data_IF_291079297141
#
_entry.id   IF_291079297141
#
_cell.length_a   1.000
_cell.length_b   1.000
_cell.length_c   1.000
_cell.angle_alpha   90.00
_cell.angle_beta   90.00
_cell.angle_gamma   90.00
#
_symmetry.space_group_name_H-M   'P 1'
#
loop_
_entity.id
_entity.type
_entity.pdbx_description
1 polymer ?
#
# COMPACT_ATOMS: atom_id res chain seq x y z
N UNK A 1 11.81 -8.62 14.35
CA UNK A 1 11.14 -7.69 13.75
C UNK A 1 10.74 -8.19 12.22
N UNK A 2 9.18 -8.69 11.68
CA UNK A 2 8.62 -8.74 10.43
C UNK A 2 7.69 -7.69 10.12
N UNK A 3 8.25 -7.28 8.68
CA UNK A 3 7.74 -6.23 8.13
C UNK A 3 6.94 -7.01 6.47
N UNK A 4 5.39 -6.75 7.25
CA UNK A 4 4.69 -7.14 6.00
C UNK A 4 3.47 -6.27 6.25
N UNK A 5 2.31 -6.91 5.13
CA UNK A 5 1.19 -5.90 4.94
C UNK A 5 0.18 -5.98 6.11
N UNK A 6 -0.33 -4.96 6.52
CA UNK A 6 -1.20 -5.10 7.40
C UNK A 6 -2.72 -6.00 8.01
N UNK A 7 -2.79 -6.81 6.42
CA UNK A 7 -3.75 -7.49 6.76
C UNK A 7 -3.06 -8.94 7.25
N UNK A 8 -1.84 -8.73 7.22
CA UNK A 8 -1.40 -10.09 8.08
C UNK A 8 -1.46 -9.96 9.58
N UNK A 9 -1.96 -8.88 9.82
CA UNK A 9 -2.64 -9.14 11.43
C UNK A 9 -3.44 -9.93 11.27
N UNK A 10 -4.48 -9.81 10.98
CA UNK A 10 -5.89 -10.83 11.19
C UNK A 10 -5.41 -12.32 11.26
N UNK A 11 -4.63 -12.60 10.67
CA UNK A 11 -3.70 -14.23 10.64
C UNK A 11 -2.89 -14.06 11.63
N UNK A 12 -2.08 -13.29 12.00
CA UNK A 12 -1.30 -13.31 13.22
C UNK A 12 -1.87 -13.52 14.59
N UNK A 13 -3.03 -12.89 14.77
CA UNK A 13 -4.21 -12.86 15.60
C UNK A 13 -4.47 -14.22 16.30
N UNK A 14 -4.89 -14.58 15.14
CA UNK A 14 -5.80 -16.34 15.40
C UNK A 14 -4.74 -16.97 15.22
N UNK A 15 -3.52 -17.08 14.79
CA UNK A 15 -2.26 -17.95 15.31
C UNK A 15 -1.38 -18.36 15.62
N UNK A 16 -0.85 -17.33 16.29
CA UNK A 16 0.41 -16.64 16.92
C UNK A 16 0.19 -17.11 18.27
N UNK A 17 0.99 -18.29 18.88
CA UNK A 17 1.02 -18.85 20.17
C UNK A 17 1.76 -18.02 20.89
N UNK A 18 2.35 -17.04 20.73
CA UNK A 18 3.56 -16.54 21.54
C UNK A 18 2.72 -14.50 21.49
N UNK A 19 3.48 -14.29 22.48
CA UNK A 19 3.10 -12.38 22.80
C UNK A 19 3.53 -12.02 21.70
N UNK A 20 2.91 -11.28 20.97
CA UNK A 20 3.03 -9.96 19.96
C UNK A 20 2.80 -9.05 19.94
N UNK A 21 3.48 -7.94 19.37
CA UNK A 21 3.26 -6.27 19.21
C UNK A 21 2.83 -5.57 17.58
N UNK A 22 2.43 -4.94 17.29
CA UNK A 22 2.24 -4.05 15.71
C UNK A 22 3.24 -2.63 16.47
N UNK A 23 3.64 -2.21 15.14
CA UNK A 23 4.67 -0.99 15.52
C UNK A 23 4.41 -0.32 14.24
N UNK A 24 4.75 1.11 14.01
CA UNK A 24 5.16 1.62 13.05
C UNK A 24 7.05 1.04 11.65
N UNK A 25 6.34 1.20 10.76
CA UNK A 25 7.59 0.95 10.33
C UNK A 25 9.07 1.93 11.12
N UNK A 26 10.43 1.22 10.99
CA UNK A 26 11.13 2.03 11.27
C UNK A 26 11.32 3.00 10.18
N UNK A 27 12.33 4.20 10.98
CA UNK A 27 13.03 4.95 10.10
C UNK A 27 14.57 5.16 10.82
N UNK A 28 15.05 6.20 9.47
CA UNK A 28 16.34 6.42 10.40
C UNK A 28 16.66 7.94 10.44
N UNK A 29 16.60 7.99 11.74
CA UNK A 29 17.03 9.40 12.42
C UNK A 29 17.85 10.13 12.03
N UNK A 30 18.88 9.65 11.45
CA UNK A 30 20.40 10.28 10.95
C UNK A 30 19.97 10.74 9.49
N UNK A 31 18.86 10.72 8.82
CA UNK A 31 18.86 11.04 7.29
C UNK A 31 17.19 11.98 7.47
N UNK A 32 16.01 11.81 8.30
CA UNK A 32 15.02 12.54 8.36
C UNK A 32 15.12 12.40 9.68
N UNK A 33 14.30 14.10 10.26
CA UNK A 33 14.26 14.33 11.47
C UNK A 33 12.85 13.81 12.00
N UNK A 34 11.63 13.96 11.04
CA UNK A 34 10.60 12.75 10.96
C UNK A 34 9.83 12.17 10.10
N UNK A 35 9.42 11.04 10.96
CA UNK A 35 9.30 9.74 9.60
C UNK A 35 7.91 10.33 8.37
N UNK A 36 8.13 10.03 7.21
CA UNK A 36 7.05 10.27 6.61
C UNK A 36 5.71 9.47 6.32
N UNK A 37 4.75 9.53 5.56
CA UNK A 37 3.59 9.16 5.57
C UNK A 37 4.09 7.49 4.74
N UNK A 38 3.61 5.86 5.15
CA UNK A 38 3.90 5.25 4.04
C UNK A 38 2.95 5.50 3.02
N UNK A 39 3.30 4.65 1.83
CA UNK A 39 2.29 4.19 0.31
C UNK A 39 1.66 3.19 0.38
N UNK A 40 0.66 2.94 -0.34
CA UNK A 40 -0.55 2.16 -0.37
C UNK A 40 0.35 0.72 -1.12
N UNK A 41 -0.24 -0.46 -0.39
CA UNK A 41 -0.18 -1.67 -1.35
C UNK A 41 -1.66 -2.00 -2.31
N UNK A 42 -1.95 -3.42 -2.13
CA UNK A 42 -3.62 -3.74 -2.65
C UNK A 42 -3.42 -3.25 -4.24
N UNK A 43 -4.86 -3.23 -4.49
CA UNK A 43 -5.23 -2.68 -5.60
C UNK A 43 -6.42 -1.52 -5.55
N UNK A 44 -7.19 -0.74 -6.72
CA UNK A 44 -7.66 -0.17 -6.94
C UNK A 44 -9.35 -0.59 -7.97
N UNK A 45 -9.84 0.04 -8.19
CA UNK A 45 -11.22 -0.14 -8.55
C UNK A 45 -11.50 0.52 -9.90
N UNK A 46 -11.02 0.41 -11.27
CA UNK A 46 -10.94 0.87 -12.76
C UNK A 46 -12.33 0.73 -13.09
N UNK A 47 -12.54 1.58 -14.02
CA UNK A 47 -14.05 2.22 -14.97
C UNK A 47 -13.42 1.34 -16.32
N UNK A 48 -13.95 0.43 -16.94
CA UNK A 48 -13.67 0.23 -18.43
C UNK A 48 -14.31 1.29 -19.57
N UNK A 49 -13.91 1.83 -20.56
CA UNK A 49 -14.36 2.48 -21.56
C UNK A 49 -14.67 1.25 -22.02
N UNK A 50 -15.70 1.18 -22.36
CA UNK A 50 -16.39 0.04 -22.86
C UNK A 50 -17.39 0.52 -24.35
N UNK A 51 -17.35 0.33 -25.28
CA UNK A 51 -17.82 0.59 -26.64
C UNK A 51 -19.22 0.35 -26.44
N UNK A 52 -20.20 1.00 -26.56
CA UNK A 52 -22.20 1.10 -26.64
C UNK A 52 -22.28 1.40 -24.96
N UNK A 53 -21.31 1.45 -24.14
CA UNK A 53 -21.89 1.64 -22.76
C UNK A 53 -22.69 2.77 -22.39
N UNK A 54 -24.13 2.79 -21.91
CA UNK A 54 -25.06 3.69 -21.78
C UNK A 54 -24.07 4.55 -20.51
N UNK A 55 -25.41 5.37 -20.68
CA UNK A 55 -25.42 6.42 -19.53
C UNK A 55 -25.98 6.04 -18.19
N UNK A 56 -26.44 5.19 -18.16
CA UNK A 56 -27.36 4.49 -17.43
C UNK A 56 -26.47 3.10 -16.24
N UNK A 57 -25.48 2.42 -17.20
CA UNK A 57 -24.81 1.56 -16.90
C UNK A 57 -22.97 2.37 -15.69
N UNK A 58 -23.05 3.34 -16.43
CA UNK A 58 -21.78 4.76 -15.61
C UNK A 58 -22.42 5.30 -14.61
N UNK A 59 -23.58 5.60 -14.58
CA UNK A 59 -24.87 5.80 -13.17
C UNK A 59 -24.32 4.97 -11.97
N UNK A 60 -24.87 3.20 -12.61
CA UNK A 60 -24.82 2.40 -11.94
C UNK A 60 -23.23 2.27 -11.19
N UNK A 61 -22.02 2.63 -12.04
CA UNK A 61 -20.41 2.33 -11.48
C UNK A 61 -20.98 3.15 -10.52
N UNK A 62 -21.09 4.46 -10.45
CA UNK A 62 -20.97 5.56 -10.02
C UNK A 62 -21.62 5.57 -8.69
N UNK A 63 -23.30 4.91 -8.44
CA UNK A 63 -24.08 4.50 -7.53
C UNK A 63 -22.83 3.64 -6.27
N UNK A 64 -22.38 2.68 -7.27
CA UNK A 64 -21.96 1.51 -6.64
C UNK A 64 -19.95 2.09 -5.89
N UNK A 65 -19.54 2.85 -6.51
CA UNK A 65 -18.17 3.50 -6.18
C UNK A 65 -18.65 4.55 -4.49
N UNK A 66 -19.65 4.87 -4.85
CA UNK A 66 -20.09 5.82 -3.44
C UNK A 66 -20.72 5.11 -2.59
N UNK A 67 -21.58 3.90 -2.46
CA UNK A 67 -21.81 2.83 -1.86
C UNK A 67 -20.54 2.38 -1.37
N UNK A 68 -19.62 2.43 -1.63
CA UNK A 68 -18.12 1.38 -1.47
C UNK A 68 -17.49 2.46 -0.27
N UNK A 69 -17.70 3.63 -0.88
CA UNK A 69 -17.41 4.71 0.03
C UNK A 69 -18.02 5.62 1.18
N UNK A 70 -19.48 4.96 1.20
CA UNK A 70 -19.73 5.10 2.59
C UNK A 70 -19.10 4.46 3.63
N UNK A 71 -19.61 5.52 4.77
CA UNK A 71 -18.55 5.32 6.08
C UNK A 71 -18.98 4.06 6.73
N UNK A 72 -20.09 3.67 7.39
CA UNK A 72 -20.43 2.26 7.67
C UNK A 72 -19.74 0.76 7.33
N UNK A 73 -19.90 1.53 5.46
CA UNK A 73 -19.15 0.17 4.38
C UNK A 73 -17.92 0.18 4.42
N UNK A 74 -16.97 1.05 4.15
CA UNK A 74 -15.70 1.24 4.41
C UNK A 74 -15.32 0.32 5.85
N UNK A 75 -15.75 1.20 6.61
CA UNK A 75 -15.84 0.66 8.04
C UNK A 75 -15.82 -1.30 8.48
N UNK A 76 -16.96 -1.42 7.52
CA UNK A 76 -17.31 -2.64 7.58
C UNK A 76 -15.79 -3.60 6.42
N UNK A 77 -16.01 -2.89 5.90
CA UNK A 77 -14.82 -4.07 4.57
C UNK A 77 -13.55 -3.51 5.25
N UNK A 78 -13.12 -2.84 6.36
CA UNK A 78 -11.48 -2.49 7.11
C UNK A 78 -12.06 -3.92 8.03
N UNK A 79 -12.63 -4.14 8.97
CA UNK A 79 -13.05 -4.47 9.74
C UNK A 79 -13.09 -6.01 9.79
N UNK A 80 -13.21 -6.78 8.62
CA UNK A 80 -13.56 -8.09 8.39
C UNK A 80 -12.62 -8.15 7.46
N UNK A 81 -11.68 -7.35 6.94
CA UNK A 81 -10.42 -8.01 5.55
C UNK A 81 -9.43 -7.39 6.41
N UNK A 82 -9.08 -6.41 7.14
CA UNK A 82 -8.19 -6.05 7.76
C UNK A 82 -7.27 -5.28 6.77
N UNK A 83 -7.63 -4.81 5.60
CA UNK A 83 -7.57 -3.31 4.80
C UNK A 83 -7.39 -2.21 5.20
N UNK A 84 -6.78 -1.57 5.57
CA UNK A 84 -7.05 -0.04 5.37
C UNK A 84 -8.63 0.68 5.25
N UNK A 85 -8.89 1.54 5.44
CA UNK A 85 -10.23 2.03 5.46
C UNK A 85 -9.96 2.53 4.56
N UNK A 86 -10.52 3.17 3.33
CA UNK A 86 -10.51 3.83 2.19
C UNK A 86 -10.61 5.46 2.29
N UNK A 87 -11.09 5.76 3.35
CA UNK A 87 -11.82 6.97 3.74
C UNK A 87 -11.71 7.68 5.61
N UNK A 88 -11.02 8.67 5.53
CA UNK A 88 -11.49 9.00 7.19
C UNK A 88 -12.94 8.72 8.09
N UNK A 89 -13.68 9.02 7.15
CA UNK A 89 -15.20 8.53 7.49
C UNK A 89 -15.30 7.04 8.43
N UNK A 90 -15.00 6.65 7.34
CA UNK A 90 -14.40 4.85 7.73
C UNK A 90 -13.63 4.95 8.69
N UNK A 91 -12.77 4.82 8.86
CA UNK A 91 -11.42 5.36 10.24
C UNK A 91 -12.70 5.49 11.29
N UNK A 92 -12.97 6.68 11.40
CA UNK A 92 -13.96 7.22 12.39
C UNK A 92 -15.17 6.78 12.77
N UNK A 93 -16.17 5.90 11.80
CA UNK A 93 -16.71 4.81 11.90
C UNK A 93 -16.44 3.51 12.79
N UNK A 94 -15.44 3.23 12.20
CA UNK A 94 -14.39 2.11 13.04
C UNK A 94 -14.47 1.92 14.29
N UNK A 95 -13.54 3.42 14.60
CA UNK A 95 -13.28 3.78 16.23
C UNK A 95 -14.61 3.89 16.67
N UNK A 96 -15.50 4.46 16.30
CA UNK A 96 -16.87 4.26 16.98
C UNK A 96 -17.52 3.07 17.42
N UNK A 97 -17.45 2.42 16.86
CA UNK A 97 -17.85 0.99 17.24
C UNK A 97 -16.82 0.57 17.86
N UNK A 98 -15.80 1.04 18.75
CA UNK A 98 -14.53 -0.30 19.70
C UNK A 98 -13.75 -0.78 18.83
N UNK A 99 -13.53 -0.83 17.65
CA UNK A 99 -12.77 -1.68 16.90
C UNK A 99 -11.14 -1.24 16.99
N UNK A 100 -10.87 -0.76 17.55
CA UNK A 100 -9.64 -0.32 17.52
C UNK A 100 -9.31 -0.63 19.09
N UNK A 101 -10.06 -0.63 19.99
CA UNK A 101 -9.75 -0.55 21.25
C UNK A 101 -10.04 -2.48 21.55
N UNK A 102 -10.99 -2.96 20.92
CA UNK A 102 -10.88 -4.48 21.34
C UNK A 102 -9.89 -5.26 20.02
N UNK A 103 -9.55 -4.13 19.45
CA UNK A 103 -8.31 -4.96 18.13
C UNK A 103 -6.90 -3.89 18.38
N UNK A 104 -6.52 -3.96 19.10
CA UNK A 104 -5.16 -2.76 19.58
C UNK A 104 -4.18 -3.09 18.81
N UNK A 105 -3.99 -2.05 17.90
CA UNK A 105 -2.95 -1.96 16.56
C UNK A 105 -3.45 -1.87 14.93
N UNK A 106 -4.86 -2.41 15.02
CA UNK A 106 -5.63 -2.31 13.58
C UNK A 106 -5.41 -0.97 12.85
N UNK A 107 -5.14 0.37 13.77
CA UNK A 107 -5.41 1.44 13.39
C UNK A 107 -3.73 2.10 12.32
N UNK A 108 -2.72 1.12 13.20
CA UNK A 108 -1.75 1.67 12.92
C UNK A 108 -1.28 1.68 11.36
N UNK A 109 -1.96 0.88 10.95
CA UNK A 109 -1.98 1.13 8.98
C UNK A 109 -2.49 2.37 8.93
N UNK A 110 -3.34 2.93 9.10
CA UNK A 110 -4.38 4.00 8.28
C UNK A 110 -3.27 5.00 9.32
N UNK A 111 -3.18 5.31 10.63
CA UNK A 111 -2.19 6.58 10.79
C UNK A 111 -0.76 6.37 10.51
N UNK A 112 -0.19 5.32 9.91
CA UNK A 112 0.76 5.59 9.09
C UNK A 112 1.00 6.21 7.62
N UNK A 113 -0.33 5.44 7.03
CA UNK A 113 -0.69 6.39 5.80
C UNK A 113 -0.99 8.30 6.12
N UNK A 114 -1.72 8.52 7.02
CA UNK A 114 -2.32 9.60 7.25
C UNK A 114 -1.53 10.63 7.76
N UNK A 115 0.23 10.02 7.89
CA UNK A 115 0.84 11.41 8.31
C UNK A 115 0.76 12.66 7.27
N UNK A 116 0.87 13.65 7.81
CA UNK A 116 1.24 14.98 7.37
C UNK A 116 1.80 15.70 6.41
N UNK A 117 1.85 15.90 5.70
CA UNK A 117 2.72 16.53 4.46
C UNK A 117 3.25 15.73 3.68
N UNK A 118 2.34 14.95 2.60
CA UNK A 118 3.01 14.04 1.50
C UNK A 118 3.89 15.10 0.66
N UNK A 119 5.31 14.71 0.49
CA UNK A 119 5.94 15.61 -0.82
C UNK A 119 5.44 14.92 -2.30
N UNK A 120 5.87 15.75 -3.60
CA UNK A 120 5.24 14.69 -4.71
C UNK A 120 5.58 13.08 -4.86
N UNK A 121 7.00 13.05 -4.00
CA UNK A 121 7.67 11.65 -3.97
C UNK A 121 7.04 10.47 -2.98
N UNK A 122 6.25 11.18 -2.06
CA UNK A 122 5.82 10.30 -1.18
C UNK A 122 4.20 9.97 -1.47
N UNK A 123 3.60 10.61 -2.25
CA UNK A 123 2.37 9.86 -2.84
C UNK A 123 1.62 8.52 -3.12
N UNK A 124 3.14 7.70 -3.86
CA UNK A 124 2.44 6.38 -4.02
C UNK A 124 3.89 6.39 -5.56
N UNK A 125 4.16 5.48 -5.78
CA UNK A 125 4.63 5.30 -7.13
C UNK A 125 4.04 4.75 -8.43
N UNK A 126 3.93 5.84 -9.58
CA UNK A 126 3.62 5.41 -10.78
C UNK A 126 4.23 5.81 -12.05
N UNK A 127 5.02 4.09 -11.81
CA UNK A 127 5.85 4.04 -13.11
C UNK A 127 5.58 2.59 -13.69
N UNK A 128 5.60 2.89 -15.06
CA UNK A 128 5.34 1.94 -16.35
C UNK A 128 5.84 0.78 -15.88
N UNK A 129 5.69 -0.47 -16.26
CA UNK A 129 6.00 -2.40 -16.08
C UNK A 129 6.81 -1.92 -14.90
N UNK A 130 6.13 -1.09 -13.81
CA UNK A 130 6.27 -1.59 -12.02
C UNK A 130 6.53 -3.58 -11.48
N UNK A 131 5.54 -4.04 -12.00
CA UNK A 131 5.85 -5.37 -11.54
C UNK A 131 7.22 -5.69 -12.29
N UNK A 132 7.93 -5.91 -13.43
CA UNK A 132 8.87 -6.31 -13.67
C UNK A 132 10.23 -5.44 -13.20
N UNK A 133 9.80 -4.09 -12.73
CA UNK A 133 10.88 -3.45 -12.07
C UNK A 133 11.47 -4.26 -10.44
N UNK A 134 10.14 -4.35 -9.89
CA UNK A 134 10.12 -5.66 -8.47
C UNK A 134 10.87 -6.23 -8.81
N UNK A 135 10.46 -7.24 -9.30
CA UNK A 135 11.15 -8.39 -9.88
C UNK A 135 13.14 -7.77 -10.14
N UNK A 136 13.36 -6.91 -10.70
CA UNK A 136 15.18 -6.68 -10.72
C UNK A 136 15.34 -6.03 -9.04
N UNK A 137 14.50 -5.38 -8.50
CA UNK A 137 14.55 -5.25 -6.91
C UNK A 137 14.77 -6.65 -6.15
N UNK A 138 14.15 -7.07 -6.51
CA UNK A 138 14.13 -8.78 -5.81
C UNK A 138 15.61 -9.39 -5.96
N UNK A 139 15.90 -9.61 -7.12
CA UNK A 139 16.91 -10.46 -7.91
C UNK A 139 18.26 -9.66 -7.67
N UNK A 140 18.02 -8.39 -7.22
CA UNK A 140 19.29 -7.46 -7.06
C UNK A 140 19.30 -7.21 -5.25
N UNK A 141 18.52 -7.27 -4.62
CA UNK A 141 18.51 -7.43 -3.18
C UNK A 141 19.07 -8.63 -2.77
N UNK A 142 18.46 -10.09 -3.32
CA UNK A 142 18.78 -11.36 -2.95
C UNK A 142 20.32 -11.65 -3.72
N UNK A 143 20.47 -10.70 -4.06
CA UNK A 143 22.51 -11.22 -4.98
C UNK A 143 23.32 -10.72 -3.44
N UNK A 144 22.84 -9.71 -3.60
CA UNK A 144 23.65 -8.59 -1.95
C UNK A 144 23.28 -9.24 -0.39
N UNK A 145 21.95 -9.76 0.10
CA UNK A 145 21.83 -10.57 0.75
C UNK A 145 22.91 -11.80 1.29
N UNK A 146 23.13 -12.52 -0.14
CA UNK A 146 23.71 -13.76 -0.69
C UNK A 146 25.63 -13.40 -0.72
N UNK A 147 25.90 -11.75 -0.41
CA UNK A 147 27.29 -11.37 -0.52
C UNK A 147 27.64 -11.72 -1.90
N UNK A 148 27.16 -11.85 -3.04
CA UNK A 148 27.73 -11.73 -4.51
C UNK A 148 27.56 -10.50 -4.50
N UNK A 149 27.26 -9.14 -4.30
CA UNK A 149 27.34 -7.88 -4.70
C UNK A 149 27.39 -7.05 -3.29
N UNK A 150 27.95 -5.64 -3.64
CA UNK A 150 27.56 -4.66 -2.42
C UNK A 150 26.21 -4.50 -2.76
N UNK A 151 26.05 -3.69 -1.32
CA UNK A 151 24.73 -2.62 -1.26
C UNK A 151 24.60 -1.72 -2.07
N UNK A 152 25.28 -1.05 -2.58
CA UNK A 152 25.26 0.11 -3.76
C UNK A 152 25.59 -0.39 -4.84
N UNK A 153 26.13 -1.44 -5.38
CA UNK A 153 26.38 -2.37 -6.66
C UNK A 153 24.85 -2.28 -7.02
N UNK A 154 24.50 -3.12 -5.78
CA UNK A 154 22.86 -4.07 -6.07
C UNK A 154 22.11 -2.35 -6.37
N UNK A 155 21.97 -1.86 -5.64
CA UNK A 155 21.02 -0.30 -6.21
C UNK A 155 21.84 0.66 -7.37
N UNK A 156 22.76 0.25 -7.54
CA UNK A 156 23.25 1.41 -8.91
C UNK A 156 22.37 -0.16 -10.32
N UNK A 157 22.74 -1.68 -10.22
CA UNK A 157 22.12 -2.48 -10.79
C UNK A 157 20.51 -2.15 -10.67
N UNK A 158 19.72 -1.80 -9.65
CA UNK A 158 18.34 -1.65 -9.61
C UNK A 158 17.88 -0.48 -10.60
N UNK A 159 18.51 0.26 -10.40
CA UNK A 159 18.46 1.91 -11.10
C UNK A 159 19.17 1.58 -12.67
N UNK A 160 20.39 0.96 -13.19
CA UNK A 160 20.22 0.99 -14.41
C UNK A 160 19.45 -0.19 -15.42
N UNK A 161 19.26 -1.12 -14.50
CA UNK A 161 17.82 -2.06 -15.18
C UNK A 161 16.54 -1.53 -15.38
N UNK A 162 16.27 -0.72 -14.03
CA UNK A 162 15.13 -0.33 -14.18
C UNK A 162 14.80 0.70 -14.98
N UNK A 163 15.64 1.46 -15.19
CA UNK A 163 15.62 2.85 -16.08
C UNK A 163 15.45 1.81 -17.69
N UNK A 164 16.31 1.37 -17.98
CA UNK A 164 15.97 0.55 -19.31
C UNK A 164 14.54 -0.35 -19.34
N UNK A 165 14.17 -0.83 -18.35
CA UNK A 165 12.55 -1.21 -18.40
C UNK A 165 11.62 0.01 -18.60
N UNK A 166 12.05 1.10 -18.03
CA UNK A 166 10.99 2.62 -18.20
C UNK A 166 10.99 3.26 -19.44
N UNK A 167 12.38 3.14 -19.96
CA UNK A 167 12.36 3.66 -21.73
C UNK A 167 11.64 2.72 -22.51
N UNK A 168 11.69 1.29 -22.50
CA UNK A 168 11.08 0.55 -22.78
C UNK A 168 9.57 0.77 -22.83
N UNK A 169 8.87 1.01 -21.58
CA UNK A 169 7.29 1.60 -21.47
C UNK A 169 7.34 2.28 -22.04
N UNK A 170 7.68 3.76 -21.84
CA UNK A 170 7.93 5.27 -22.74
C UNK A 170 8.08 5.15 -24.32
N UNK A 171 8.58 3.90 -24.76
CA UNK A 171 8.18 4.10 -26.50
C UNK A 171 7.34 3.47 -26.62
N UNK A 172 6.45 2.23 -26.01
CA UNK A 172 5.42 1.87 -26.59
C UNK A 172 4.11 3.52 -26.31
N UNK A 173 4.26 4.31 -26.14
CA UNK A 173 3.17 5.41 -25.60
C UNK A 173 3.59 6.84 -26.14
N UNK A 174 4.64 6.80 -27.16
CA UNK A 174 5.51 7.73 -27.97
C UNK A 174 4.80 7.58 -29.13
#
# INVERSE_FOLDING_TARGET
>A
MLMASSALRARVVREAQFDWGVTYLPYYDEFIAEPKNSIIGGASLWVMRRPGASVAEYQGVAAFFSYLGQAATDAKWHMMTGYVPLTLAGYEAAKAQGYYEANPGADLAILQLARPNPTENTRGLRLGNLPEIRVVVYEEVEKALQGQQTAEQAMANVVRRGNAILREFEAIYK
#
